data_IF_852867879888
#
_entry.id   IF_852867879888
#
_cell.length_a   1.000
_cell.length_b   1.000
_cell.length_c   1.000
_cell.angle_alpha   90.00
_cell.angle_beta   90.00
_cell.angle_gamma   90.00
#
_symmetry.space_group_name_H-M   'P 1'
#
loop_
_entity.id
_entity.type
_entity.pdbx_description
1 polymer ?
#
# COMPACT_ATOMS: atom_id res chain seq x y z
N UNK A 1 6.00 0.35 -15.54
CA UNK A 1 6.45 -1.09 -14.63
C UNK A 1 6.15 -1.91 -15.88
N UNK A 2 4.99 -2.14 -16.14
CA UNK A 2 5.00 -3.39 -17.37
C UNK A 2 6.07 -3.44 -18.67
N UNK A 3 5.60 -1.86 -19.29
CA UNK A 3 7.01 -1.73 -20.60
C UNK A 3 8.59 -1.58 -19.68
N UNK A 4 8.62 -1.46 -18.50
CA UNK A 4 10.09 -1.41 -18.15
C UNK A 4 10.67 -3.47 -17.81
N UNK A 5 9.73 -4.03 -17.25
CA UNK A 5 10.13 -5.42 -16.67
C UNK A 5 9.77 -6.41 -18.11
N UNK A 6 9.00 -5.35 -19.04
CA UNK A 6 8.88 -6.36 -20.26
C UNK A 6 10.28 -6.14 -21.39
N UNK A 7 10.68 -4.82 -21.37
CA UNK A 7 12.14 -4.12 -22.26
C UNK A 7 13.38 -3.65 -21.78
N UNK A 8 13.60 -3.52 -20.73
CA UNK A 8 14.47 -3.59 -19.78
C UNK A 8 15.24 -4.97 -20.36
N UNK A 9 16.61 -4.77 -20.45
CA UNK A 9 17.65 -5.83 -20.67
C UNK A 9 17.90 -7.05 -19.64
N UNK A 10 17.71 -6.25 -18.32
CA UNK A 10 18.40 -7.19 -17.32
C UNK A 10 17.53 -7.24 -16.11
N UNK A 11 17.68 -8.25 -15.01
CA UNK A 11 17.16 -8.22 -13.57
C UNK A 11 17.70 -6.60 -13.12
N UNK A 12 19.24 -6.26 -13.15
CA UNK A 12 20.24 -5.35 -12.46
C UNK A 12 19.49 -4.19 -13.04
N UNK A 13 19.56 -4.20 -14.53
CA UNK A 13 18.67 -3.03 -15.07
C UNK A 13 17.51 -2.34 -14.71
N UNK A 14 16.05 -3.36 -14.26
CA UNK A 14 15.48 -2.77 -13.74
C UNK A 14 15.38 -2.78 -12.67
N UNK A 15 15.92 -3.41 -11.30
CA UNK A 15 16.66 -3.10 -9.98
C UNK A 15 17.15 -1.69 -9.54
N UNK A 16 18.03 -1.46 -10.59
CA UNK A 16 18.52 0.10 -10.55
C UNK A 16 17.49 1.14 -10.71
N UNK A 17 16.64 0.78 -11.16
CA UNK A 17 15.29 1.56 -11.90
C UNK A 17 14.58 1.77 -10.86
N UNK A 18 14.07 0.38 -10.88
CA UNK A 18 12.99 0.17 -9.64
C UNK A 18 13.57 0.42 -7.87
N UNK A 19 13.84 -0.89 -7.98
CA UNK A 19 15.22 -1.53 -6.65
C UNK A 19 15.51 -0.33 -6.04
N UNK A 20 16.51 0.37 -6.29
CA UNK A 20 17.19 1.54 -5.77
C UNK A 20 16.78 2.68 -5.88
N UNK A 21 15.49 2.74 -7.11
CA UNK A 21 14.52 3.93 -7.33
C UNK A 21 15.71 4.96 -7.75
N UNK A 22 17.13 5.30 -8.27
CA UNK A 22 18.19 6.46 -7.97
C UNK A 22 19.34 5.89 -8.65
N UNK A 23 19.79 6.00 -9.62
CA UNK A 23 20.72 6.05 -10.52
C UNK A 23 21.19 6.77 -11.82
N UNK A 24 22.41 7.12 -11.98
CA UNK A 24 22.59 8.10 -12.75
C UNK A 24 21.99 8.15 -14.53
N UNK A 25 22.27 6.32 -14.99
CA UNK A 25 22.17 6.54 -16.00
C UNK A 25 20.33 6.16 -16.33
N UNK A 26 19.38 6.38 -14.88
CA UNK A 26 18.10 5.59 -15.05
C UNK A 26 17.20 6.09 -16.58
N UNK A 27 17.42 7.46 -16.71
CA UNK A 27 16.94 8.70 -17.24
C UNK A 27 17.50 7.86 -19.37
N UNK A 28 18.62 7.97 -19.29
CA UNK A 28 18.89 7.13 -20.55
C UNK A 28 18.49 5.73 -20.90
N UNK A 29 18.17 4.94 -20.06
CA UNK A 29 17.54 3.56 -20.11
C UNK A 29 15.88 4.04 -20.15
N UNK A 30 15.10 4.75 -19.64
CA UNK A 30 14.06 5.06 -19.91
C UNK A 30 14.28 5.34 -21.52
N UNK A 31 14.86 6.64 -22.02
CA UNK A 31 14.99 6.83 -23.06
C UNK A 31 14.98 5.82 -24.51
N UNK A 32 15.65 4.87 -23.84
CA UNK A 32 16.35 3.52 -24.78
C UNK A 32 15.44 2.54 -24.68
N UNK A 33 14.73 2.29 -23.51
CA UNK A 33 13.98 0.25 -23.16
C UNK A 33 12.27 1.06 -23.05
N UNK A 34 11.96 2.32 -22.81
CA UNK A 34 10.64 2.38 -22.11
C UNK A 34 9.74 3.17 -22.97
N UNK A 35 10.34 4.35 -22.93
CA UNK A 35 9.74 5.32 -23.80
C UNK A 35 9.02 5.13 -25.01
N UNK A 36 9.50 4.64 -25.92
CA UNK A 36 8.52 4.03 -26.91
C UNK A 36 7.34 3.20 -26.99
N UNK A 37 6.98 2.12 -25.33
CA UNK A 37 6.38 0.97 -25.08
C UNK A 37 5.38 2.08 -24.54
N UNK A 38 5.42 3.25 -23.94
CA UNK A 38 4.36 3.69 -23.09
C UNK A 38 3.21 4.48 -24.05
N UNK A 39 2.20 4.69 -23.35
CA UNK A 39 1.12 5.59 -24.11
C UNK A 39 1.55 6.82 -23.98
N UNK A 40 0.53 7.59 -24.23
CA UNK A 40 0.92 9.24 -24.91
C UNK A 40 0.57 9.81 -23.55
N UNK A 41 -0.47 9.32 -22.53
CA UNK A 41 -0.31 10.21 -21.21
C UNK A 41 0.62 9.71 -20.85
N UNK A 42 1.20 8.54 -20.11
CA UNK A 42 2.11 7.72 -18.94
C UNK A 42 3.16 8.42 -20.04
N UNK A 43 3.87 8.79 -20.80
CA UNK A 43 4.65 9.37 -21.58
C UNK A 43 4.87 10.58 -21.10
N UNK A 44 3.89 11.26 -21.68
CA UNK A 44 3.64 12.86 -21.18
C UNK A 44 3.74 13.44 -19.58
N UNK A 45 3.21 12.46 -19.01
CA UNK A 45 3.46 12.94 -17.44
C UNK A 45 4.60 12.76 -16.95
N UNK A 46 5.47 11.54 -17.44
CA UNK A 46 6.92 11.28 -17.21
C UNK A 46 8.47 12.38 -17.46
N UNK A 47 7.66 12.96 -19.03
CA UNK A 47 8.48 14.27 -19.71
C UNK A 47 7.88 15.60 -19.35
N UNK A 48 7.15 15.59 -18.32
CA UNK A 48 6.75 17.24 -17.74
C UNK A 48 7.20 17.09 -16.66
N UNK A 49 7.38 18.18 -16.48
CA UNK A 49 7.59 18.96 -15.12
C UNK A 49 6.15 19.28 -13.52
N UNK A 50 6.87 19.73 -12.73
CA UNK A 50 6.17 19.91 -11.85
C UNK A 50 6.34 21.73 -11.29
N UNK A 51 6.67 22.40 -11.19
CA UNK A 51 7.49 23.53 -11.14
C UNK A 51 9.05 23.98 -12.08
N UNK A 52 8.64 25.33 -12.61
CA UNK A 52 7.65 26.18 -11.97
C UNK A 52 6.45 26.20 -13.02
N UNK A 53 6.17 25.34 -13.90
CA UNK A 53 5.36 24.73 -15.10
C UNK A 53 5.85 23.45 -15.80
N UNK A 54 4.66 23.14 -16.53
CA UNK A 54 4.64 21.37 -17.07
C UNK A 54 6.17 21.19 -17.81
N UNK A 55 6.16 22.33 -18.25
CA UNK A 55 7.40 22.80 -19.68
C UNK A 55 8.81 23.24 -19.26
N UNK A 56 9.03 23.98 -18.09
CA UNK A 56 10.05 24.82 -17.39
C UNK A 56 11.40 24.20 -16.65
N UNK A 57 10.59 23.13 -16.50
CA UNK A 57 11.33 22.90 -14.95
C UNK A 57 12.19 21.34 -15.53
N UNK A 58 12.79 20.41 -14.36
CA UNK A 58 13.13 19.00 -14.60
C UNK A 58 11.89 18.41 -15.24
N UNK A 59 12.26 17.19 -15.96
CA UNK A 59 11.67 16.58 -15.99
C UNK A 59 10.98 15.51 -15.28
N UNK A 60 10.09 14.68 -14.94
CA UNK A 60 9.39 14.08 -13.36
C UNK A 60 10.23 12.72 -13.83
N UNK A 61 10.67 12.09 -14.90
CA UNK A 61 11.57 11.17 -15.40
C UNK A 61 12.95 11.23 -14.77
N UNK A 62 13.69 12.25 -13.76
CA UNK A 62 14.58 12.64 -13.70
C UNK A 62 14.42 12.07 -12.12
N UNK A 63 13.30 12.14 -11.72
CA UNK A 63 13.32 11.49 -10.11
C UNK A 63 14.01 9.84 -9.91
N UNK A 64 13.37 9.51 -11.10
CA UNK A 64 14.69 7.75 -11.12
C UNK A 64 16.39 8.26 -11.22
N UNK A 65 17.13 9.64 -11.32
CA UNK A 65 17.86 9.76 -11.12
C UNK A 65 18.18 10.29 -9.94
N UNK A 66 17.33 11.12 -9.20
CA UNK A 66 17.14 11.76 -8.09
C UNK A 66 17.13 11.25 -6.46
N UNK A 67 16.18 9.78 -6.77
CA UNK A 67 15.71 8.85 -6.08
C UNK A 67 13.98 9.57 -6.20
N UNK A 68 13.76 8.26 -6.42
CA UNK A 68 11.72 8.55 -6.95
C UNK A 68 11.37 8.35 -5.46
N UNK A 69 11.94 7.31 -4.62
CA UNK A 69 11.01 7.28 -2.86
C UNK A 69 11.57 8.15 -2.13
N UNK A 70 11.88 9.29 -2.53
CA UNK A 70 12.45 10.57 -1.97
C UNK A 70 11.12 11.84 -2.46
N UNK A 71 10.73 11.73 -3.33
CA UNK A 71 9.17 12.28 -4.15
C UNK A 71 8.16 12.67 -3.89
N UNK A 72 7.90 10.92 -3.22
CA UNK A 72 6.52 10.76 -2.82
C UNK A 72 6.04 11.75 -2.13
N UNK A 73 4.89 11.96 -1.47
CA UNK A 73 4.22 12.41 -0.17
C UNK A 73 4.78 12.04 1.45
N UNK A 74 4.85 10.66 1.17
CA UNK A 74 5.00 9.53 2.49
C UNK A 74 6.64 9.74 2.50
N UNK A 75 7.45 10.00 1.21
CA UNK A 75 8.48 10.02 1.66
C UNK A 75 9.22 11.43 2.01
N UNK A 76 8.25 12.17 1.76
CA UNK A 76 8.60 13.75 2.12
C UNK A 76 8.04 13.93 3.23
N UNK A 77 7.21 13.28 4.13
CA UNK A 77 6.50 13.26 5.51
C UNK A 77 7.67 12.25 6.19
N UNK A 78 8.56 11.43 5.65
CA UNK A 78 9.73 10.73 6.35
C UNK A 78 10.79 11.53 6.98
N UNK A 79 11.06 12.10 5.44
CA UNK A 79 12.08 13.53 5.62
C UNK A 79 12.14 14.20 7.23
N UNK A 80 10.99 14.93 6.98
CA UNK A 80 10.56 15.57 8.23
C UNK A 80 10.59 15.10 9.80
N UNK A 81 10.16 14.26 9.75
CA UNK A 81 10.00 12.95 10.69
C UNK A 81 11.74 12.75 11.72
N UNK A 82 12.16 12.19 10.32
CA UNK A 82 13.97 11.88 11.00
C UNK A 82 14.36 13.32 11.31
N UNK A 83 14.44 13.93 10.09
CA UNK A 83 14.96 15.04 10.46
C UNK A 83 15.03 15.14 12.03
N UNK A 84 13.73 16.03 12.37
CA UNK A 84 13.66 16.18 13.47
C UNK A 84 14.00 15.29 14.61
N UNK A 85 13.37 13.51 14.58
CA UNK A 85 14.38 12.59 15.46
C UNK A 85 15.97 12.83 15.25
N UNK A 86 16.57 12.69 14.48
CA UNK A 86 17.76 13.05 14.22
C UNK A 86 18.28 14.81 14.92
N UNK A 87 17.46 15.40 15.11
CA UNK A 87 17.83 16.88 16.07
C UNK A 87 17.46 16.62 17.65
N UNK A 88 16.55 15.39 17.73
CA UNK A 88 16.62 15.41 18.81
C UNK A 88 17.78 14.24 19.34
N UNK A 89 18.96 13.59 18.45
CA UNK A 89 19.85 13.04 19.18
C UNK A 89 19.29 11.39 18.23
N UNK A 90 18.27 10.96 17.93
CA UNK A 90 17.57 9.54 17.89
C UNK A 90 17.16 9.83 15.80
N UNK A 91 18.28 8.44 15.48
CA UNK A 91 18.42 8.21 14.24
C UNK A 91 17.37 6.99 13.95
N UNK A 92 16.09 6.77 13.46
CA UNK A 92 15.06 6.09 12.42
C UNK A 92 16.04 4.48 12.42
N UNK A 93 17.16 4.95 11.64
CA UNK A 93 17.62 3.79 10.65
C UNK A 93 18.04 2.63 11.80
N UNK A 94 18.34 3.10 13.02
CA UNK A 94 19.22 2.55 13.78
C UNK A 94 18.29 1.19 14.11
N UNK A 95 17.09 0.92 14.15
CA UNK A 95 15.85 -0.09 14.10
C UNK A 95 16.20 -1.04 12.73
N UNK A 96 17.04 -0.55 12.07
CA UNK A 96 17.56 -1.35 10.71
C UNK A 96 18.55 -2.28 11.31
N UNK A 97 19.08 -2.20 11.88
CA UNK A 97 20.50 -2.85 12.76
C UNK A 97 20.44 -4.19 13.37
N UNK A 98 19.01 -4.36 13.75
CA UNK A 98 18.76 -5.19 14.74
C UNK A 98 19.13 -6.68 13.84
N UNK A 99 19.18 -7.54 14.90
CA UNK A 99 19.45 -8.74 14.54
C UNK A 99 18.23 -9.99 14.91
N UNK A 100 17.62 -9.29 15.45
CA UNK A 100 16.71 -9.79 16.50
C UNK A 100 15.25 -9.44 16.90
N UNK A 101 13.62 -9.78 16.49
CA UNK A 101 12.98 -9.00 17.68
C UNK A 101 12.86 -8.73 18.69
N UNK A 102 13.86 -8.70 19.43
CA UNK A 102 13.66 -8.53 20.86
C UNK A 102 14.96 -7.25 20.54
N UNK A 103 15.66 -7.37 20.18
CA UNK A 103 16.59 -6.27 20.04
C UNK A 103 15.47 -5.12 19.08
N UNK A 104 15.16 -5.42 18.39
CA UNK A 104 14.05 -4.50 17.25
C UNK A 104 13.09 -4.04 18.67
N UNK A 105 12.70 -4.60 19.58
CA UNK A 105 11.74 -4.02 20.86
C UNK A 105 12.54 -3.23 21.51
N UNK A 106 13.91 -3.46 21.76
CA UNK A 106 14.52 -2.52 22.95
C UNK A 106 14.81 -1.48 22.23
N UNK A 107 15.40 -1.38 20.83
CA UNK A 107 15.85 -0.05 19.90
C UNK A 107 14.64 0.64 19.88
N UNK A 108 13.44 -0.01 19.83
CA UNK A 108 11.98 0.96 19.73
C UNK A 108 11.72 1.64 20.91
N UNK A 109 11.70 1.00 22.09
CA UNK A 109 11.77 1.44 23.32
C UNK A 109 12.90 2.54 23.40
N UNK A 110 13.87 2.59 23.75
CA UNK A 110 14.84 3.59 23.56
C UNK A 110 14.72 4.74 22.82
N UNK A 111 14.16 4.18 21.40
CA UNK A 111 14.62 5.92 20.67
C UNK A 111 13.20 6.17 20.61
N UNK A 112 11.93 5.20 20.13
CA UNK A 112 10.76 5.81 19.93
C UNK A 112 9.90 5.79 21.18
N UNK A 113 10.33 5.29 22.20
CA UNK A 113 9.48 5.16 23.51
C UNK A 113 9.08 6.57 24.14
N UNK A 114 10.47 7.25 24.34
CA UNK A 114 10.52 8.63 24.48
C UNK A 114 9.82 9.55 23.79
N UNK A 115 9.87 9.81 22.41
CA UNK A 115 8.82 10.24 21.04
C UNK A 115 7.74 10.39 21.43
N UNK A 116 6.78 9.25 21.92
CA UNK A 116 5.35 9.00 22.13
C UNK A 116 4.96 9.79 23.03
N UNK A 117 5.60 9.65 24.11
CA UNK A 117 5.79 10.30 25.48
C UNK A 117 5.43 12.25 25.35
N UNK A 118 6.45 12.80 24.58
CA UNK A 118 5.99 13.79 24.12
C UNK A 118 5.35 14.29 24.14
N UNK A 119 4.20 15.79 24.83
CA UNK A 119 3.46 16.27 24.77
C UNK A 119 3.25 17.23 23.69
N UNK A 120 4.36 17.26 22.91
CA UNK A 120 4.14 18.12 21.12
C UNK A 120 3.53 16.82 20.21
N UNK A 121 4.19 16.17 20.36
CA UNK A 121 4.26 15.14 19.73
C UNK A 121 2.35 14.26 19.97
N UNK A 122 2.05 13.77 21.08
CA UNK A 122 0.66 13.35 21.44
C UNK A 122 -0.39 14.70 21.00
N UNK A 123 -0.13 15.76 21.13
CA UNK A 123 -0.83 16.70 20.51
C UNK A 123 -0.85 16.80 18.88
N UNK A 124 0.10 16.84 18.14
CA UNK A 124 -0.11 16.48 16.90
C UNK A 124 -0.67 15.61 16.67
N UNK A 125 -0.47 14.51 17.19
CA UNK A 125 -1.03 12.75 16.97
C UNK A 125 -2.61 12.46 17.06
N UNK A 126 -2.91 14.11 17.44
CA UNK A 126 -4.33 13.99 18.02
C UNK A 126 -5.27 15.01 16.65
N UNK A 127 -4.34 15.38 16.40
CA UNK A 127 -4.70 16.60 15.17
C UNK A 127 -5.17 16.22 13.39
N UNK A 128 -6.12 15.71 13.22
CA UNK A 128 -6.66 15.08 11.67
C UNK A 128 -5.76 15.46 10.54
N UNK A 129 -4.75 16.71 10.88
CA UNK A 129 -4.23 17.16 9.60
C UNK A 129 -2.99 15.97 9.61
N UNK A 130 -2.30 16.06 10.89
CA UNK A 130 -0.90 15.20 10.51
C UNK A 130 -0.87 13.43 10.18
N UNK A 131 -2.45 13.08 10.50
CA UNK A 131 -2.69 11.62 9.97
C UNK A 131 -3.00 12.20 7.88
N UNK A 132 -3.47 13.04 7.47
CA UNK A 132 -3.31 13.01 6.25
C UNK A 132 -1.80 13.16 5.59
N UNK A 133 -1.40 13.81 6.06
CA UNK A 133 0.23 13.82 5.57
C UNK A 133 0.82 12.25 5.94
N UNK A 134 0.41 11.10 7.09
CA UNK A 134 0.66 9.68 6.77
C UNK A 134 0.20 9.10 5.72
N UNK A 135 -0.68 9.62 4.99
CA UNK A 135 -1.69 8.83 3.89
C UNK A 135 -2.97 8.27 3.83
N UNK A 136 -3.64 8.75 5.26
CA UNK A 136 -4.65 8.32 5.76
C UNK A 136 -5.68 9.27 5.07
N UNK A 137 -6.63 9.00 4.34
CA UNK A 137 -7.67 9.91 4.00
C UNK A 137 -8.54 10.29 5.33
N UNK A 138 -8.90 11.50 5.31
CA UNK A 138 -9.94 11.87 6.08
C UNK A 138 -11.02 11.18 6.67
N UNK A 139 -11.85 9.93 5.86
CA UNK A 139 -12.91 8.93 6.34
C UNK A 139 -12.38 7.86 7.45
N UNK A 140 -11.08 7.60 6.61
CA UNK A 140 -10.28 6.58 7.64
C UNK A 140 -10.15 6.80 8.72
N UNK A 141 -9.65 8.13 8.97
CA UNK A 141 -9.90 9.10 10.31
C UNK A 141 -10.69 9.26 11.07
N UNK A 142 -11.90 9.26 10.54
CA UNK A 142 -12.98 9.26 11.00
C UNK A 142 -14.00 8.47 11.78
N UNK A 143 -13.49 6.67 10.32
CA UNK A 143 -13.85 5.76 11.06
C UNK A 143 -13.32 4.98 12.39
N UNK A 144 -12.00 5.51 11.80
CA UNK A 144 -10.82 5.27 13.35
C UNK A 144 -11.39 5.95 14.79
N UNK A 145 -11.88 6.71 14.41
CA UNK A 145 -12.08 7.80 15.70
C UNK A 145 -13.33 7.76 16.10
N UNK A 146 -14.29 7.03 15.61
CA UNK A 146 -15.32 6.25 16.18
C UNK A 146 -15.54 5.15 16.76
N UNK A 147 -14.65 3.97 16.34
CA UNK A 147 -13.96 2.76 16.51
C UNK A 147 -13.83 3.25 18.32
N UNK A 148 -12.75 4.54 18.00
CA UNK A 148 -12.20 4.98 19.88
C UNK A 148 -13.23 5.62 20.69
N UNK A 149 -14.13 5.58 20.17
CA UNK A 149 -15.81 6.23 20.53
C UNK A 149 -15.23 7.60 20.71
N UNK A 150 -14.76 7.99 19.37
CA UNK A 150 -14.33 9.44 20.10
C UNK A 150 -13.31 10.20 20.57
N UNK A 151 -12.43 9.27 21.56
CA UNK A 151 -11.10 9.57 22.13
C UNK A 151 -10.31 9.78 20.95
N UNK A 152 -9.75 10.96 20.77
CA UNK A 152 -8.18 11.39 20.38
C UNK A 152 -7.13 10.63 21.48
N UNK A 153 -7.21 10.25 22.16
CA UNK A 153 -6.52 9.20 23.25
C UNK A 153 -6.02 7.81 22.89
N UNK A 154 -7.18 6.93 22.77
CA UNK A 154 -7.13 5.98 22.27
C UNK A 154 -7.14 5.82 20.82
N UNK A 155 -7.01 6.54 19.56
CA UNK A 155 -6.70 6.66 18.51
C UNK A 155 -5.36 6.63 18.46
N UNK A 156 -4.63 8.02 18.90
CA UNK A 156 -3.19 7.98 19.08
C UNK A 156 -2.37 6.52 19.81
N UNK A 157 -2.98 5.95 20.65
CA UNK A 157 -2.77 4.55 21.00
C UNK A 157 -2.66 3.49 20.30
N UNK A 158 -3.70 3.48 19.07
CA UNK A 158 -3.86 2.69 18.21
C UNK A 158 -2.55 3.05 16.98
N UNK A 159 -2.10 4.28 16.87
CA UNK A 159 -1.18 4.81 15.99
C UNK A 159 -0.02 3.80 16.58
N UNK A 160 0.25 4.14 17.94
CA UNK A 160 1.17 3.75 18.65
C UNK A 160 1.48 2.40 18.27
N UNK A 161 0.38 1.47 18.83
CA UNK A 161 0.43 -0.29 18.02
C UNK A 161 1.12 -0.12 17.33
N UNK A 162 0.26 0.01 16.24
CA UNK A 162 0.45 0.17 14.59
C UNK A 162 1.83 0.40 13.93
N UNK A 163 2.56 1.31 14.73
CA UNK A 163 4.09 1.83 14.65
C UNK A 163 4.76 0.71 15.21
N UNK A 164 4.29 0.41 16.51
CA UNK A 164 5.41 -0.53 17.15
C UNK A 164 5.44 -2.12 16.03
N UNK A 165 4.07 -2.41 15.47
CA UNK A 165 3.63 -3.56 14.92
C UNK A 165 4.65 -3.53 13.86
N UNK A 166 4.95 -2.44 12.96
CA UNK A 166 5.38 -2.47 11.65
C UNK A 166 7.12 -2.58 12.16
N UNK A 167 7.20 -1.92 13.60
CA UNK A 167 8.92 -1.98 13.78
C UNK A 167 9.32 -3.42 14.81
N UNK A 168 8.52 -4.00 15.03
CA UNK A 168 8.93 -5.08 15.99
C UNK A 168 7.83 -6.69 15.65
N UNK A 169 7.25 -6.40 14.52
CA UNK A 169 6.25 -7.33 14.59
C UNK A 169 6.40 -8.56 13.88
N UNK A 170 7.42 -8.36 13.30
CA UNK A 170 8.20 -8.87 11.87
C UNK A 170 9.29 -8.78 11.42
N UNK A 171 10.41 -10.08 10.59
CA UNK A 171 11.76 -9.68 10.75
C UNK A 171 12.10 -8.76 9.59
N UNK A 172 13.09 -8.33 10.25
CA UNK A 172 13.60 -7.33 9.31
C UNK A 172 14.13 -7.70 7.68
N UNK A 173 14.31 -9.65 7.79
CA UNK A 173 14.90 -9.98 6.66
C UNK A 173 13.63 -9.84 5.37
N UNK A 174 12.42 -9.94 6.22
CA UNK A 174 11.33 -10.14 5.33
C UNK A 174 10.38 -8.87 4.99
N UNK A 175 10.38 -7.76 6.55
CA UNK A 175 8.91 -6.92 6.41
C UNK A 175 10.26 -5.36 5.20
N UNK A 176 9.46 -5.09 3.98
CA UNK A 176 10.11 -4.04 3.29
C UNK A 176 9.86 -3.13 3.37
N UNK A 177 8.41 -3.04 4.50
CA UNK A 177 7.66 -2.28 5.06
C UNK A 177 8.65 -1.21 5.69
N UNK A 178 8.77 -2.09 6.76
CA UNK A 178 9.74 -1.38 8.27
C UNK A 178 10.93 -0.75 7.08
N UNK A 179 11.50 -1.22 6.12
CA UNK A 179 12.71 -0.65 5.71
C UNK A 179 12.53 0.60 5.06
N UNK A 180 11.22 0.71 4.54
CA UNK A 180 11.23 1.93 3.68
C UNK A 180 10.66 3.24 4.81
N UNK A 181 9.77 2.98 6.19
CA UNK A 181 9.68 3.49 6.82
C UNK A 181 10.82 4.00 7.45
N UNK A 182 11.33 2.89 8.12
CA UNK A 182 12.67 3.81 9.19
C UNK A 182 14.17 3.71 8.52
N UNK A 183 14.30 3.05 7.11
CA UNK A 183 15.21 3.90 6.29
C UNK A 183 14.91 4.15 5.40
N UNK A 184 14.15 4.84 4.74
CA UNK A 184 13.81 5.22 3.19
C UNK A 184 14.20 4.69 1.84
N UNK A 185 14.56 3.53 2.23
CA UNK A 185 15.30 2.33 1.12
C UNK A 185 14.83 0.99 1.53
N UNK A 186 15.38 0.09 0.26
CA UNK A 186 15.28 -1.30 0.54
C UNK A 186 16.36 -1.47 1.43
N UNK A 187 16.58 -3.41 1.63
CA UNK A 187 17.78 -3.64 1.62
C UNK A 187 18.33 -4.37 0.57
N UNK A 188 19.16 -3.34 0.17
CA UNK A 188 20.06 -3.67 -0.81
C UNK A 188 20.96 -4.62 -0.87
N UNK A 189 21.19 -4.74 0.13
CA UNK A 189 22.80 -5.77 0.28
C UNK A 189 22.13 -7.11 0.81
N UNK A 190 21.46 -7.52 0.94
CA UNK A 190 20.98 -8.75 1.10
C UNK A 190 19.88 -9.26 0.21
N UNK A 191 19.13 -8.17 -0.32
CA UNK A 191 18.33 -8.04 -1.53
C UNK A 191 17.14 -8.97 -0.49
N UNK A 192 16.94 -9.14 0.72
CA UNK A 192 15.86 -10.08 1.20
C UNK A 192 14.29 -9.31 1.64
N UNK A 193 14.66 -8.38 2.14
CA UNK A 193 13.74 -7.23 2.15
C UNK A 193 12.88 -6.49 1.09
N UNK A 194 12.38 -6.73 0.03
CA UNK A 194 11.67 -6.04 -1.24
C UNK A 194 10.51 -6.87 -1.37
N UNK A 195 9.08 -6.06 -2.26
CA UNK A 195 8.24 -6.04 -2.59
C UNK A 195 8.56 -7.54 -4.16
N UNK A 196 7.29 -8.65 -4.15
CA UNK A 196 7.78 -9.58 -4.90
C UNK A 196 7.84 -9.03 -5.93
N UNK A 197 7.87 -7.97 -6.80
CA UNK A 197 8.03 -7.44 -8.08
C UNK A 197 9.49 -7.37 -7.97
N UNK A 198 10.03 -6.59 -7.07
CA UNK A 198 11.48 -6.57 -7.22
C UNK A 198 12.74 -7.86 -6.59
N UNK A 199 11.79 -8.80 -6.66
CA UNK A 199 12.73 -9.47 -6.34
C UNK A 199 13.26 -10.46 -7.34
N UNK A 200 14.59 -11.08 -7.67
CA UNK A 200 15.04 -11.45 -8.83
C UNK A 200 14.38 -12.80 -8.95
N UNK A 201 14.06 -13.63 -8.21
CA UNK A 201 13.71 -15.11 -8.55
C UNK A 201 12.08 -15.11 -9.01
N UNK A 202 11.61 -13.67 -8.90
CA UNK A 202 10.29 -13.70 -10.11
C UNK A 202 10.29 -12.91 -10.94
N UNK A 203 11.49 -11.91 -11.60
CA UNK A 203 11.81 -11.76 -12.69
C UNK A 203 11.31 -11.98 -13.94
N UNK A 204 11.66 -13.26 -13.76
CA UNK A 204 11.16 -14.38 -15.53
C UNK A 204 9.79 -14.35 -15.67
N UNK A 205 9.50 -14.54 -14.51
CA UNK A 205 8.21 -14.89 -14.05
C UNK A 205 7.32 -13.75 -14.73
N UNK A 206 7.44 -12.71 -13.93
CA UNK A 206 6.31 -11.03 -14.39
C UNK A 206 6.82 -11.01 -16.17
N UNK A 207 8.37 -11.13 -16.53
CA UNK A 207 8.41 -10.73 -17.79
C UNK A 207 7.58 -11.72 -18.80
N UNK A 208 7.75 -12.69 -18.67
CA UNK A 208 7.03 -13.78 -19.10
C UNK A 208 5.06 -13.33 -18.74
N UNK A 209 4.73 -13.22 -17.98
CA UNK A 209 3.04 -13.05 -17.88
C UNK A 209 2.81 -11.59 -17.75
N UNK A 210 3.68 -10.70 -18.28
CA UNK A 210 3.28 -9.27 -18.37
C UNK A 210 2.12 -8.62 -19.38
N UNK A 211 1.93 -9.37 -20.47
CA UNK A 211 1.09 -9.20 -21.49
C UNK A 211 -0.30 -9.38 -21.01
N UNK A 212 -0.42 -10.58 -19.63
CA UNK A 212 -1.87 -10.91 -18.75
C UNK A 212 -2.08 -9.58 -18.21
N UNK A 213 -1.85 -8.60 -17.76
CA UNK A 213 -1.92 -7.48 -17.15
C UNK A 213 -2.50 -6.97 -18.47
N UNK A 214 -3.90 -5.71 -17.62
CA UNK A 214 -4.45 -5.19 -18.68
C UNK A 214 -4.70 -4.06 -17.91
N UNK A 215 -4.80 -2.56 -18.40
CA UNK A 215 -5.17 -1.32 -17.36
C UNK A 215 -6.14 -0.67 -18.01
N UNK A 216 -7.51 -0.17 -17.20
CA UNK A 216 -8.48 0.20 -17.72
C UNK A 216 -8.63 1.49 -16.51
N UNK A 217 -8.69 2.57 -17.58
CA UNK A 217 -8.93 4.02 -16.82
C UNK A 217 -10.36 4.29 -16.77
N UNK A 218 -11.16 3.56 -15.89
CA UNK A 218 -12.52 3.98 -15.89
C UNK A 218 -12.88 3.40 -14.21
N UNK A 219 -14.62 3.53 -13.42
CA UNK A 219 -14.79 2.98 -12.28
C UNK A 219 -14.95 1.64 -12.16
N UNK A 220 -14.47 0.98 -10.99
CA UNK A 220 -14.64 -0.59 -11.24
C UNK A 220 -15.79 -0.75 -11.56
N UNK A 221 -17.01 -0.10 -10.99
CA UNK A 221 -18.49 -0.70 -11.19
C UNK A 221 -18.93 -0.18 -12.60
N UNK A 222 -18.23 0.97 -13.50
CA UNK A 222 -18.61 0.69 -14.84
C UNK A 222 -17.96 -0.38 -15.64
N UNK A 223 -16.81 -0.62 -15.44
CA UNK A 223 -16.11 -1.70 -15.58
C UNK A 223 -16.83 -3.41 -15.74
N UNK A 224 -17.47 -3.33 -14.32
CA UNK A 224 -18.43 -4.58 -14.13
C UNK A 224 -19.59 -4.48 -14.56
N UNK A 225 -20.57 -3.40 -14.85
CA UNK A 225 -21.64 -3.29 -15.11
C UNK A 225 -21.48 -4.16 -16.94
N UNK A 226 -20.15 -3.95 -17.72
CA UNK A 226 -20.04 -4.62 -18.84
C UNK A 226 -19.34 -6.11 -19.00
N UNK A 227 -18.56 -6.28 -17.59
CA UNK A 227 -18.18 -7.37 -17.99
C UNK A 227 -18.79 -8.78 -17.98
N UNK A 228 -18.56 -10.04 -18.48
CA UNK A 228 -19.21 -10.95 -18.80
C UNK A 228 -19.55 -12.16 -17.57
N UNK A 229 -20.85 -12.41 -17.19
CA UNK A 229 -21.23 -13.40 -15.95
C UNK A 229 -19.81 -13.86 -16.13
N UNK A 230 -19.46 -14.66 -14.66
CA UNK A 230 -18.74 -15.59 -14.80
C UNK A 230 -17.45 -15.87 -15.12
N UNK A 231 -16.79 -14.46 -15.20
CA UNK A 231 -15.67 -14.06 -16.43
C UNK A 231 -14.32 -13.65 -15.34
N UNK A 232 -14.36 -13.51 -14.03
CA UNK A 232 -13.91 -12.91 -12.99
C UNK A 232 -13.75 -14.20 -11.82
N UNK A 233 -12.52 -13.79 -10.99
CA UNK A 233 -12.63 -15.01 -10.01
C UNK A 233 -12.09 -14.51 -8.52
N UNK A 234 -11.28 -13.22 -8.57
CA UNK A 234 -11.00 -12.68 -7.63
C UNK A 234 -10.67 -11.11 -7.95
N UNK A 235 -11.34 -10.48 -6.69
CA UNK A 235 -11.43 -9.21 -6.70
C UNK A 235 -10.16 -8.65 -5.33
N UNK A 236 -9.68 -7.66 -5.62
CA UNK A 236 -8.98 -7.21 -4.33
C UNK A 236 -9.05 -5.46 -4.48
N UNK A 237 -9.31 -5.16 -3.40
CA UNK A 237 -10.00 -3.84 -3.34
C UNK A 237 -9.37 -2.93 -2.50
N UNK A 238 -8.23 -3.47 -1.72
CA UNK A 238 -7.38 -2.90 -0.82
C UNK A 238 -8.62 -1.83 0.69
N UNK A 239 -8.18 -1.06 0.39
CA UNK A 239 -9.04 -0.21 1.14
C UNK A 239 -10.25 0.84 0.96
N UNK A 240 -10.82 0.73 -0.13
CA UNK A 240 -11.69 0.88 -1.04
C UNK A 240 -12.93 1.36 -0.08
N UNK A 241 -13.43 0.35 0.76
CA UNK A 241 -14.57 -0.02 1.11
C UNK A 241 -14.76 1.10 2.47
N UNK A 242 -13.85 1.64 2.60
CA UNK A 242 -13.81 2.49 3.70
C UNK A 242 -14.02 3.52 3.78
N UNK A 243 -14.43 4.22 2.54
CA UNK A 243 -14.83 5.60 2.09
C UNK A 243 -15.87 5.83 1.06
N UNK A 244 -16.21 4.56 0.62
CA UNK A 244 -17.85 4.24 -0.02
C UNK A 244 -18.82 4.30 0.75
N UNK A 245 -19.93 5.35 0.21
CA UNK A 245 -20.99 5.16 0.71
C UNK A 245 -21.67 3.58 0.71
N UNK A 246 -22.73 3.51 1.75
CA UNK A 246 -23.51 1.83 1.66
C UNK A 246 -24.15 1.06 0.52
N UNK A 247 -24.69 2.01 0.07
CA UNK A 247 -25.35 1.82 -1.41
C UNK A 247 -24.57 1.73 -2.30
N UNK A 248 -23.00 2.60 -2.40
CA UNK A 248 -22.32 2.09 -3.68
C UNK A 248 -21.45 1.12 -3.02
N UNK A 249 -21.59 0.19 -2.13
CA UNK A 249 -20.79 -0.47 -1.74
C UNK A 249 -21.76 -1.71 -1.66
N UNK A 250 -22.81 -1.48 -1.79
CA UNK A 250 -24.08 -2.90 -2.02
C UNK A 250 -24.30 -3.01 -4.12
N UNK A 251 -24.35 -1.83 -4.63
CA UNK A 251 -24.16 -2.08 -5.93
C UNK A 251 -22.89 -2.73 -6.19
N UNK A 252 -21.72 -2.01 -5.81
CA UNK A 252 -20.53 -2.98 -5.96
C UNK A 252 -20.21 -4.51 -6.41
N UNK A 253 -20.51 -4.71 -4.93
CA UNK A 253 -21.06 -6.16 -4.70
C UNK A 253 -21.76 -6.66 -5.49
N UNK A 254 -22.89 -6.57 -5.28
CA UNK A 254 -23.89 -6.91 -6.38
C UNK A 254 -23.10 -7.35 -7.86
N UNK A 255 -23.01 -6.43 -8.35
CA UNK A 255 -22.09 -6.63 -9.84
C UNK A 255 -20.79 -7.67 -9.40
N UNK A 256 -20.17 -7.60 -8.69
CA UNK A 256 -18.88 -8.86 -8.16
C UNK A 256 -19.70 -9.97 -7.94
N UNK A 257 -20.79 -10.00 -7.47
CA UNK A 257 -21.61 -11.64 -7.96
C UNK A 257 -22.20 -11.80 -9.14
N UNK A 258 -22.66 -10.79 -10.02
CA UNK A 258 -22.86 -11.00 -11.26
C UNK A 258 -21.82 -11.81 -12.37
N UNK A 259 -20.93 -10.83 -11.87
CA UNK A 259 -19.51 -11.38 -12.66
C UNK A 259 -18.68 -12.58 -12.74
N UNK A 260 -18.99 -12.53 -11.09
CA UNK A 260 -17.65 -13.50 -10.86
C UNK A 260 -18.33 -14.87 -10.64
N UNK A 261 -17.38 -15.97 -11.15
CA UNK A 261 -17.80 -17.00 -10.93
C UNK A 261 -18.21 -18.06 -9.72
N UNK A 262 -18.10 -19.65 -9.94
CA UNK A 262 -18.55 -19.93 -8.49
C UNK A 262 -17.36 -20.11 -7.30
N UNK A 263 -16.12 -19.95 -7.95
CA UNK A 263 -14.62 -19.96 -6.54
C UNK A 263 -14.61 -18.33 -6.57
N UNK A 264 -15.42 -17.48 -6.44
CA UNK A 264 -14.91 -15.90 -6.74
C UNK A 264 -14.31 -15.80 -5.16
N UNK A 265 -13.35 -14.88 -5.05
CA UNK A 265 -12.65 -14.53 -3.75
C UNK A 265 -12.79 -13.44 -3.89
N UNK A 266 -13.32 -12.61 -2.46
CA UNK A 266 -12.91 -10.98 -2.69
C UNK A 266 -12.75 -10.64 -1.33
N UNK A 267 -11.05 -9.66 -1.52
CA UNK A 267 -10.40 -10.02 -0.14
C UNK A 267 -10.05 -7.60 -0.33
N UNK A 268 -10.28 -7.42 0.91
CA UNK A 268 -10.16 -6.28 0.84
C UNK A 268 -9.44 -6.01 2.44
N UNK A 269 -8.86 -4.38 2.92
CA UNK A 269 -8.79 -4.10 4.31
C UNK A 269 -9.25 -3.12 4.87
N UNK A 270 -9.52 -3.02 6.04
CA UNK A 270 -10.29 -1.77 6.19
C UNK A 270 -9.12 -1.01 7.25
N UNK A 271 -9.99 0.46 7.44
CA UNK A 271 -8.41 1.07 8.59
C UNK A 271 -8.95 1.02 9.90
N UNK A 272 -10.24 0.28 9.67
CA UNK A 272 -10.61 0.21 11.41
C UNK A 272 -10.80 -1.78 11.54
N UNK A 273 -11.35 -2.02 12.40
CA UNK A 273 -11.46 -4.03 12.77
C UNK A 273 -13.05 -4.43 11.67
N UNK A 274 -13.89 -3.22 11.58
CA UNK A 274 -14.62 -4.10 11.45
C UNK A 274 -15.12 -4.13 9.75
N UNK A 275 -15.99 -4.75 9.50
CA UNK A 275 -16.27 -4.64 7.86
C UNK A 275 -17.42 -3.89 7.62
N UNK A 276 -17.07 -2.68 6.43
CA UNK A 276 -18.23 -1.89 6.31
C UNK A 276 -19.26 -2.48 5.57
N UNK A 277 -18.67 -3.43 5.05
CA UNK A 277 -19.31 -4.07 3.90
C UNK A 277 -21.14 -4.64 4.74
N UNK A 278 -20.79 -5.23 5.95
CA UNK A 278 -21.43 -6.19 6.36
C UNK A 278 -22.79 -5.35 6.77
N UNK A 279 -22.89 -4.22 7.14
CA UNK A 279 -23.69 -3.04 7.66
C UNK A 279 -24.72 -2.60 6.08
N UNK A 280 -24.08 -2.78 4.90
CA UNK A 280 -24.23 -2.04 3.75
C UNK A 280 -24.68 -2.84 2.83
N UNK A 281 -24.78 -4.06 3.15
CA UNK A 281 -25.56 -5.30 2.07
C UNK A 281 -27.12 -5.32 2.25
N UNK A 282 -27.73 -4.79 0.82
CA UNK A 282 -28.82 -5.72 1.02
C UNK A 282 -29.30 -6.94 1.20
N UNK A 283 -30.15 -7.74 1.60
CA UNK A 283 -30.27 -9.10 2.01
C UNK A 283 -30.29 -9.93 0.67
N UNK A 284 -30.43 -9.44 -0.62
CA UNK A 284 -30.19 -10.03 -1.85
C UNK A 284 -28.67 -10.02 -1.70
N UNK A 285 -27.72 -8.97 -1.95
CA UNK A 285 -26.47 -8.89 -1.95
C UNK A 285 -25.83 -9.77 -0.84
N UNK A 286 -26.04 -9.75 0.43
CA UNK A 286 -25.69 -10.93 1.58
C UNK A 286 -25.86 -12.82 1.62
N UNK A 287 -26.72 -12.64 0.84
CA UNK A 287 -27.25 -14.31 0.56
C UNK A 287 -26.04 -14.57 -0.20
N UNK A 288 -25.73 -13.74 -1.00
CA UNK A 288 -24.29 -13.99 -2.29
C UNK A 288 -23.15 -14.72 -1.73
N UNK A 289 -22.69 -13.73 -0.57
CA UNK A 289 -21.21 -13.71 0.35
C UNK A 289 -21.48 -14.34 1.55
N UNK A 290 -20.00 -15.10 1.73
CA UNK A 290 -19.63 -15.61 3.24
C UNK A 290 -18.92 -14.90 3.47
N UNK A 291 -18.29 -14.31 4.12
CA UNK A 291 -17.14 -14.00 5.25
C UNK A 291 -16.47 -15.45 5.86
N UNK A 292 -15.23 -15.26 5.44
CA UNK A 292 -14.15 -16.10 6.37
C UNK A 292 -13.57 -15.78 7.02
N UNK A 293 -14.31 -15.32 8.55
CA UNK A 293 -13.57 -14.58 9.39
C UNK A 293 -12.48 -15.47 10.09
N UNK A 294 -12.43 -16.34 10.37
CA UNK A 294 -10.54 -17.27 10.89
C UNK A 294 -9.72 -17.10 9.72
N UNK A 295 -9.81 -17.21 8.19
CA UNK A 295 -8.77 -17.19 7.70
C UNK A 295 -8.74 -15.34 7.73
N UNK A 296 -9.80 -14.95 7.67
CA UNK A 296 -9.16 -13.20 7.91
C UNK A 296 -8.39 -12.89 8.52
N UNK A 297 -8.61 -13.22 9.89
CA UNK A 297 -7.80 -12.96 11.43
C UNK A 297 -6.43 -13.74 10.82
N UNK A 298 -6.31 -15.07 10.39
CA UNK A 298 -5.35 -15.30 10.63
C UNK A 298 -4.25 -14.93 9.50
N UNK A 299 -5.05 -14.18 8.76
CA UNK A 299 -4.05 -13.63 7.73
C UNK A 299 -4.01 -11.99 7.63
N UNK A 300 -4.79 -11.50 8.75
CA UNK A 300 -4.60 -10.08 9.17
C UNK A 300 -3.23 -10.24 9.88
N UNK A 301 -2.91 -11.11 10.71
CA UNK A 301 -1.67 -11.54 12.04
C UNK A 301 -0.47 -11.80 11.30
N UNK A 302 -0.38 -11.89 9.89
CA UNK A 302 0.97 -11.91 8.48
C UNK A 302 0.56 -10.55 8.04
N UNK A 303 -0.19 -9.77 7.88
CA UNK A 303 -0.17 -8.62 7.23
C UNK A 303 0.96 -7.10 8.11
N UNK A 304 2.14 -7.40 7.56
CA UNK A 304 3.60 -6.49 7.45
C UNK A 304 3.65 -4.98 7.54
N UNK A 305 2.35 -4.65 6.60
CA UNK A 305 2.18 -3.43 6.08
C UNK A 305 2.33 -2.63 7.93
N UNK A 306 1.21 -3.11 8.92
CA UNK A 306 0.70 -2.48 9.83
C UNK A 306 -0.47 -1.82 10.08
N UNK A 307 -0.36 -1.33 8.94
CA UNK A 307 -1.54 -0.06 8.60
C UNK A 307 -3.10 -0.04 9.16
N UNK A 308 -3.09 -1.19 8.24
CA UNK A 308 -4.67 -1.88 8.67
C UNK A 308 -5.47 -2.20 9.95
N UNK A 309 -6.51 -1.86 10.67
CA UNK A 309 -7.08 -2.52 11.35
C UNK A 309 -7.55 -4.05 11.33
N UNK A 310 -7.79 -4.37 9.86
CA UNK A 310 -8.59 -5.65 9.66
C UNK A 310 -7.73 -6.21 8.12
N UNK A 311 -7.60 -7.47 7.66
CA UNK A 311 -7.61 -7.72 6.30
C UNK A 311 -9.09 -9.13 6.13
N UNK A 312 -9.84 -8.93 5.31
CA UNK A 312 -10.80 -9.65 5.34
C UNK A 312 -11.11 -10.14 3.82
N UNK A 313 -11.89 -11.25 3.82
CA UNK A 313 -12.20 -12.53 2.99
C UNK A 313 -13.57 -12.86 2.47
N UNK A 314 -14.14 -12.72 1.61
CA UNK A 314 -15.56 -13.12 1.10
C UNK A 314 -15.29 -13.98 0.44
N UNK A 315 -16.55 -15.19 0.24
CA UNK A 315 -16.33 -15.91 -0.54
C UNK A 315 -17.45 -16.06 -1.05
N UNK A 316 -17.88 -16.00 -2.62
CA UNK A 316 -19.29 -15.99 -3.32
C UNK A 316 -19.67 -17.32 -2.71
N UNK A 317 -20.84 -17.30 -2.90
CA UNK A 317 -21.87 -18.96 -2.02
C UNK A 317 -22.66 -19.58 -3.53
N UNK A 318 -22.07 -20.36 -3.83
CA UNK A 318 -22.86 -20.96 -5.30
C UNK A 318 -24.36 -20.95 -5.07
N UNK A 319 -24.93 -20.53 -6.20
CA UNK A 319 -26.06 -20.83 -6.34
C UNK A 319 -26.81 -22.14 -5.78
N UNK A 320 -27.32 -22.21 -4.68
CA UNK A 320 -27.96 -23.85 -4.80
C UNK A 320 -28.75 -23.47 -5.70
N UNK A 321 -28.88 -24.66 -6.18
CA UNK A 321 -29.98 -25.64 -7.58
C UNK A 321 -31.20 -25.86 -6.60
N UNK A 322 -32.05 -25.16 -6.49
CA UNK A 322 -33.32 -25.01 -5.78
C UNK A 322 -33.89 -26.41 -6.70
N UNK A 323 -33.51 -27.69 -6.20
CA UNK A 323 -34.93 -28.65 -7.03
C UNK A 323 -36.18 -28.80 -7.05
#
# INVERSE_FOLDING_TARGET
KLAAVKHLPDYETFYNFFGYGQHKDNVAVYQKYIREHLDSKTRTFWESSDWPGKTFGPKRISYFKRGLYNQAKLGQFFRVIHGLARRMGKDPAKLLGARSIAEQEQIFDEYFGPLFNNRLVRWMGRQPVAVYSLGIPPSQHAAMLEESGGSGQKLFDTYKQRIRRLACGFSLEDNYFTWQAFGRRYDHEHRKALPDYLKEENYHTLRDMVDRVETHVASLGDYLKNAEPNSLNGFILLDSQDWMPPEVIDELWSLIAKVGADDTRVIFRTAGEKSPVDEAFSPATAAQFRCNTEESRRLHEKDRSAIYGMFHIYNKVAATENQ
#
